data_IF_615164916265
#
_entry.id   IF_615164916265
#
_cell.length_a   1.000
_cell.length_b   1.000
_cell.length_c   1.000
_cell.angle_alpha   90.00
_cell.angle_beta   90.00
_cell.angle_gamma   90.00
#
_symmetry.space_group_name_H-M   'P 1'
#
loop_
_entity.id
_entity.type
_entity.pdbx_description
1 polymer ?
#
# COMPACT_ATOMS: atom_id res chain seq x y z
N UNK A 1 -4.27 73.68 46.49
CA UNK A 1 -3.20 73.65 47.99
C UNK A 1 -3.17 72.27 49.06
N UNK A 2 -1.65 71.59 49.27
CA UNK A 2 -1.96 70.83 50.33
C UNK A 2 -1.75 69.46 49.44
N UNK A 3 -1.39 68.79 49.24
CA UNK A 3 0.06 67.89 49.34
C UNK A 3 -0.64 66.26 50.34
N UNK A 4 -0.83 65.04 50.00
CA UNK A 4 -0.20 64.24 50.92
C UNK A 4 0.67 63.21 49.45
N UNK A 5 1.71 62.17 49.80
CA UNK A 5 1.70 61.32 48.91
C UNK A 5 2.31 60.34 49.98
N UNK A 6 1.95 58.86 49.78
CA UNK A 6 2.29 57.73 50.47
C UNK A 6 2.39 56.71 49.52
N UNK A 7 3.83 56.38 48.88
CA UNK A 7 4.46 54.74 49.16
C UNK A 7 3.94 54.01 47.81
N UNK A 8 4.70 53.30 47.25
CA UNK A 8 5.02 52.11 46.59
C UNK A 8 4.42 51.33 47.49
N UNK A 9 4.30 49.54 47.01
CA UNK A 9 4.82 48.75 47.46
C UNK A 9 4.62 47.73 45.96
N UNK A 10 5.54 47.60 45.46
CA UNK A 10 5.46 46.90 44.69
C UNK A 10 5.84 45.58 44.60
N UNK A 11 4.86 44.45 44.39
CA UNK A 11 5.01 42.82 44.83
C UNK A 11 5.08 42.50 43.21
N UNK A 12 6.38 41.93 43.21
CA UNK A 12 6.82 41.70 41.95
C UNK A 12 6.34 39.91 42.06
N UNK A 13 5.09 39.83 41.51
CA UNK A 13 4.63 38.03 40.85
C UNK A 13 5.41 37.24 40.09
N UNK A 14 6.52 37.36 39.89
CA UNK A 14 7.44 36.41 39.41
C UNK A 14 6.86 34.86 39.61
N UNK A 15 5.63 34.99 38.91
CA UNK A 15 5.04 33.73 38.07
C UNK A 15 5.99 33.12 37.00
N UNK A 16 6.72 32.50 37.47
CA UNK A 16 8.09 31.44 36.75
C UNK A 16 6.99 31.01 36.00
N UNK A 17 6.37 31.23 34.51
CA UNK A 17 6.03 29.99 33.28
C UNK A 17 6.95 29.38 32.83
N UNK A 18 7.33 27.79 34.15
CA UNK A 18 7.84 26.90 33.47
C UNK A 18 7.63 26.49 32.33
N UNK A 19 8.02 26.39 31.45
CA UNK A 19 7.97 25.41 30.27
C UNK A 19 7.31 24.24 30.74
N UNK A 20 6.11 24.16 30.21
CA UNK A 20 5.73 22.38 30.13
C UNK A 20 6.26 22.19 29.07
N UNK A 21 7.81 21.46 29.17
CA UNK A 21 7.91 20.38 28.79
C UNK A 21 7.42 20.18 27.81
N UNK A 22 7.30 20.15 26.42
CA UNK A 22 6.71 19.68 25.09
C UNK A 22 6.87 17.93 25.37
N UNK A 23 5.72 16.86 25.25
CA UNK A 23 6.21 15.83 25.37
C UNK A 23 7.14 15.30 24.16
N UNK A 24 8.43 15.76 24.55
CA UNK A 24 9.38 15.17 22.82
C UNK A 24 9.62 13.71 23.15
N UNK A 25 8.76 13.35 21.95
CA UNK A 25 8.12 12.21 21.74
C UNK A 25 9.43 11.24 21.42
N UNK A 26 9.63 10.34 20.89
CA UNK A 26 10.75 9.53 20.67
C UNK A 26 11.46 9.87 19.39
N UNK A 27 12.98 10.39 19.18
CA UNK A 27 13.44 10.91 17.85
C UNK A 27 13.46 9.18 17.23
N UNK A 28 13.74 9.10 15.76
CA UNK A 28 14.19 8.17 14.50
C UNK A 28 15.41 7.76 15.47
N UNK A 29 16.52 8.66 16.06
CA UNK A 29 17.97 7.72 16.76
C UNK A 29 17.25 7.21 17.90
N UNK A 30 16.62 7.76 18.49
CA UNK A 30 15.61 6.53 20.09
C UNK A 30 15.32 5.40 19.91
N UNK A 31 14.33 5.47 18.41
CA UNK A 31 13.89 4.20 18.05
C UNK A 31 14.81 3.27 17.51
N UNK A 32 15.94 3.91 16.81
CA UNK A 32 16.63 2.87 15.87
C UNK A 32 18.14 2.46 17.19
N UNK A 33 18.18 3.37 18.38
CA UNK A 33 18.97 2.54 19.08
C UNK A 33 18.60 1.49 20.13
N UNK A 34 17.23 1.13 19.90
CA UNK A 34 16.73 0.43 20.96
C UNK A 34 17.04 -1.70 21.20
N UNK A 35 17.58 -2.20 21.85
CA UNK A 35 17.94 -3.28 21.26
C UNK A 35 17.32 -4.35 20.05
N UNK A 36 17.09 -5.15 19.57
CA UNK A 36 16.71 -5.70 18.90
C UNK A 36 16.65 -5.03 17.29
N UNK A 37 16.68 -3.65 17.05
CA UNK A 37 16.44 -2.83 15.72
C UNK A 37 17.48 -2.57 15.25
N UNK A 38 17.88 -2.77 14.19
CA UNK A 38 18.39 -2.16 12.61
C UNK A 38 17.46 -1.12 12.69
N UNK A 39 17.97 -0.08 11.64
CA UNK A 39 17.85 0.97 10.94
C UNK A 39 18.53 1.12 9.88
N UNK A 40 17.94 1.45 8.64
CA UNK A 40 18.61 1.57 7.45
C UNK A 40 17.74 2.71 6.88
N UNK A 41 18.78 4.06 6.58
CA UNK A 41 17.93 5.34 6.06
C UNK A 41 18.58 5.08 4.66
N UNK A 42 17.79 5.76 3.49
CA UNK A 42 17.55 5.30 2.17
C UNK A 42 16.85 6.78 1.84
N UNK A 43 17.23 6.69 0.33
CA UNK A 43 16.68 8.12 0.20
C UNK A 43 15.43 8.21 0.09
N UNK A 44 14.33 7.65 0.28
CA UNK A 44 12.87 7.55 -0.04
C UNK A 44 12.28 7.38 1.96
N UNK A 45 12.96 7.07 2.35
CA UNK A 45 12.73 6.26 3.69
C UNK A 45 13.40 6.33 4.65
N UNK A 46 13.17 4.77 5.49
CA UNK A 46 13.87 4.46 7.04
C UNK A 46 13.51 3.30 6.95
N UNK A 47 13.88 2.01 6.80
CA UNK A 47 13.59 0.68 7.11
C UNK A 47 14.09 0.33 8.30
N UNK A 48 12.94 -0.19 9.26
CA UNK A 48 13.49 -0.37 10.67
C UNK A 48 13.17 -1.92 10.98
N UNK A 49 13.78 -2.70 11.76
CA UNK A 49 13.49 -4.11 11.36
C UNK A 49 14.50 -5.12 12.31
N UNK A 50 14.42 -6.09 12.54
CA UNK A 50 15.32 -6.94 12.93
C UNK A 50 16.63 -7.35 11.84
N UNK A 51 17.95 -7.47 12.79
CA UNK A 51 19.13 -6.78 12.05
C UNK A 51 19.17 -7.83 10.97
N UNK A 52 19.81 -7.64 9.48
CA UNK A 52 20.01 -8.27 8.25
C UNK A 52 19.26 -8.43 7.78
N UNK A 53 17.65 -7.56 7.89
CA UNK A 53 16.69 -7.99 6.58
C UNK A 53 16.13 -6.50 6.10
N UNK A 54 17.10 -5.59 6.39
CA UNK A 54 16.86 -3.93 6.17
C UNK A 54 17.41 -3.41 4.82
N UNK A 55 18.59 -3.94 4.00
CA UNK A 55 19.14 -3.73 2.98
C UNK A 55 18.05 -3.62 1.99
N UNK A 56 17.84 -5.06 1.43
CA UNK A 56 16.59 -5.18 0.07
C UNK A 56 15.49 -4.19 0.39
N UNK A 57 14.98 -4.15 1.32
CA UNK A 57 13.80 -3.27 1.54
C UNK A 57 14.02 -1.72 1.13
N UNK A 58 14.86 -1.54 1.95
CA UNK A 58 15.79 -0.20 1.69
C UNK A 58 15.47 0.64 0.08
N UNK A 59 15.94 -0.91 -0.56
CA UNK A 59 16.49 -0.58 -2.14
C UNK A 59 14.90 -0.45 -3.01
N UNK A 60 13.92 -1.15 -2.44
CA UNK A 60 12.43 -1.47 -2.61
C UNK A 60 11.85 -0.02 -2.45
N UNK A 61 12.12 0.48 -1.06
CA UNK A 61 11.59 1.88 -1.32
C UNK A 61 11.94 3.13 -1.90
N UNK A 62 13.36 3.09 -2.52
CA UNK A 62 13.88 4.30 -3.13
C UNK A 62 13.38 3.60 -4.48
N UNK A 63 12.90 2.76 -5.42
CA UNK A 63 12.63 1.90 -6.28
C UNK A 63 11.42 2.51 -6.65
N UNK A 64 10.68 1.96 -5.40
CA UNK A 64 8.84 2.41 -5.70
C UNK A 64 9.11 4.31 -5.79
N UNK A 65 9.51 5.03 -4.84
CA UNK A 65 9.54 6.28 -4.70
C UNK A 65 10.37 7.19 -6.08
N UNK A 66 11.09 6.36 -6.79
CA UNK A 66 11.74 7.31 -8.05
C UNK A 66 10.02 6.23 -9.17
N UNK A 67 10.02 4.88 -9.26
CA UNK A 67 8.42 5.30 -10.20
C UNK A 67 7.69 5.92 -9.59
N UNK A 68 7.19 6.43 -8.82
CA UNK A 68 6.12 7.26 -8.04
C UNK A 68 6.86 8.86 -9.05
N UNK A 69 7.77 9.72 -8.85
CA UNK A 69 7.95 10.30 -9.26
C UNK A 69 8.08 10.35 -10.69
N UNK A 70 8.53 9.29 -11.46
CA UNK A 70 8.61 8.83 -12.71
C UNK A 70 7.46 9.04 -13.64
N UNK A 71 6.31 8.50 -12.96
CA UNK A 71 5.13 8.16 -13.34
C UNK A 71 3.78 9.39 -13.03
N UNK A 72 4.38 10.65 -11.95
CA UNK A 72 3.24 11.23 -11.19
C UNK A 72 3.68 12.86 -11.33
N UNK A 73 5.34 12.89 -11.57
CA UNK A 73 5.99 13.84 -11.47
C UNK A 73 6.17 14.75 -10.36
N UNK A 74 5.90 14.54 -9.23
CA UNK A 74 5.97 14.49 -7.86
C UNK A 74 7.09 13.59 -6.76
N UNK A 75 8.09 14.28 -5.90
CA UNK A 75 8.53 13.81 -4.83
C UNK A 75 7.42 12.93 -3.98
N UNK A 76 8.21 11.47 -4.13
CA UNK A 76 7.50 10.85 -2.96
C UNK A 76 7.29 10.79 -1.56
N UNK A 77 6.55 10.89 -0.61
CA UNK A 77 6.25 10.99 0.42
C UNK A 77 7.72 10.29 1.12
N UNK A 78 8.28 10.74 1.91
CA UNK A 78 9.44 10.10 2.73
C UNK A 78 8.60 8.57 3.37
N UNK A 79 9.16 7.59 4.02
CA UNK A 79 8.09 6.50 4.36
C UNK A 79 9.13 5.77 5.42
N UNK A 80 8.32 5.01 6.62
CA UNK A 80 9.31 4.01 7.56
C UNK A 80 8.53 2.93 7.27
N UNK A 81 9.59 1.85 6.58
CA UNK A 81 9.08 0.47 6.71
C UNK A 81 9.68 -0.23 7.68
N UNK A 82 8.43 -0.44 8.59
CA UNK A 82 8.56 -1.26 9.47
C UNK A 82 8.33 -2.89 9.32
N UNK A 83 9.43 -3.49 9.73
CA UNK A 83 9.65 -4.84 9.59
C UNK A 83 9.02 -6.17 10.37
N UNK A 84 8.40 -6.96 10.55
CA UNK A 84 8.04 -7.64 11.66
C UNK A 84 6.53 -7.32 12.07
N UNK A 85 6.21 -7.54 13.45
CA UNK A 85 5.80 -7.40 14.51
C UNK A 85 6.24 -6.40 15.38
N UNK A 86 6.11 -4.75 15.20
CA UNK A 86 6.71 -3.88 16.57
C UNK A 86 5.21 -3.49 17.27
N UNK A 87 5.34 -4.78 18.30
CA UNK A 87 4.01 -4.48 19.05
C UNK A 87 4.43 -3.02 20.20
N UNK A 88 5.14 -1.93 19.55
CA UNK A 88 5.56 -1.22 20.54
C UNK A 88 4.81 0.00 20.52
N UNK A 89 3.59 0.39 21.44
CA UNK A 89 2.75 1.12 21.13
C UNK A 89 3.38 2.92 21.01
N UNK A 90 4.00 3.14 21.54
CA UNK A 90 5.10 4.51 21.75
C UNK A 90 5.69 4.43 20.47
N UNK A 91 6.67 3.10 20.30
CA UNK A 91 7.23 3.72 18.77
C UNK A 91 6.47 3.76 17.61
N UNK A 92 5.23 2.79 17.33
CA UNK A 92 4.43 2.99 16.77
C UNK A 92 3.77 4.57 16.43
N UNK A 93 3.08 5.47 17.48
CA UNK A 93 2.99 6.59 17.52
C UNK A 93 3.77 7.71 17.54
N UNK A 94 5.14 7.41 17.80
CA UNK A 94 6.39 8.09 17.17
C UNK A 94 6.45 8.04 15.81
N UNK A 95 6.68 6.87 15.46
CA UNK A 95 6.96 6.99 13.61
C UNK A 95 5.53 7.56 12.93
N UNK A 96 4.24 7.48 13.49
CA UNK A 96 3.41 8.14 12.70
C UNK A 96 3.56 9.82 12.50
N UNK A 97 4.23 10.33 13.53
CA UNK A 97 4.30 11.45 14.03
C UNK A 97 5.79 12.14 13.30
N UNK A 98 6.68 10.89 12.97
CA UNK A 98 7.74 11.69 12.53
C UNK A 98 7.82 11.26 10.58
N UNK A 99 7.09 10.12 9.92
CA UNK A 99 6.55 10.11 8.87
C UNK A 99 5.68 10.00 8.16
N UNK A 100 5.20 10.60 6.98
CA UNK A 100 4.41 10.95 6.45
C UNK A 100 3.41 9.40 5.63
N UNK A 101 4.17 8.55 5.87
CA UNK A 101 4.01 7.28 5.24
C UNK A 101 4.43 6.08 6.46
N UNK A 102 3.72 5.87 6.86
CA UNK A 102 4.51 4.32 7.65
C UNK A 102 3.26 3.06 7.44
N UNK A 103 4.61 1.77 7.02
CA UNK A 103 4.24 0.94 6.36
C UNK A 103 4.31 -0.55 7.19
N UNK A 104 3.53 -1.58 7.97
CA UNK A 104 4.00 -2.05 8.86
C UNK A 104 4.08 -3.60 7.81
N UNK A 105 5.62 -3.86 7.20
CA UNK A 105 6.09 -5.08 6.80
C UNK A 105 5.75 -6.54 7.14
N UNK A 106 5.53 -7.08 6.88
CA UNK A 106 5.60 -8.83 6.93
C UNK A 106 6.70 -9.49 5.98
N UNK A 107 7.92 -9.72 6.36
CA UNK A 107 9.10 -10.25 5.28
C UNK A 107 8.49 -11.92 5.32
N UNK A 108 9.49 -12.48 4.24
CA UNK A 108 9.02 -13.92 4.20
C UNK A 108 9.33 -14.85 5.36
N UNK A 109 10.52 -14.52 6.28
CA UNK A 109 10.83 -15.22 7.21
C UNK A 109 9.26 -15.26 8.21
N UNK A 110 9.42 -13.85 8.55
CA UNK A 110 7.98 -13.40 9.42
C UNK A 110 6.92 -14.30 8.85
N UNK A 111 6.68 -14.47 8.07
CA UNK A 111 5.36 -15.01 7.04
C UNK A 111 5.34 -16.62 7.27
N UNK A 112 6.86 -17.17 7.30
CA UNK A 112 7.12 -18.15 7.78
C UNK A 112 7.27 -18.86 8.63
N UNK A 113 7.51 -18.11 9.62
CA UNK A 113 7.32 -18.31 11.27
C UNK A 113 5.91 -18.42 12.44
N UNK A 114 5.21 -17.27 11.23
CA UNK A 114 3.46 -17.14 11.55
C UNK A 114 3.14 -18.51 11.09
N UNK A 115 3.31 -19.33 9.81
CA UNK A 115 3.06 -20.06 9.20
C UNK A 115 3.32 -21.75 10.46
N UNK A 116 4.30 -21.90 10.63
CA UNK A 116 4.79 -22.77 11.69
C UNK A 116 4.27 -22.58 12.45
N UNK A 117 3.95 -21.72 13.72
CA UNK A 117 3.38 -21.53 14.88
C UNK A 117 2.27 -21.83 14.99
N UNK A 118 1.20 -21.19 13.90
CA UNK A 118 -0.39 -21.54 13.30
C UNK A 118 -0.13 -23.43 13.14
N UNK A 119 0.55 -24.11 12.16
CA UNK A 119 0.65 -25.16 12.20
C UNK A 119 1.20 -26.05 13.45
N UNK A 120 2.18 -25.64 13.79
CA UNK A 120 2.10 -26.18 14.93
C UNK A 120 1.40 -26.06 16.27
N UNK A 121 0.57 -25.12 16.32
CA UNK A 121 -0.92 -25.42 17.30
C UNK A 121 -1.80 -26.51 16.66
N UNK A 122 -1.72 -26.17 15.59
CA UNK A 122 -3.03 -27.51 14.96
C UNK A 122 -2.34 -28.80 14.92
N UNK A 123 -1.22 -28.80 14.82
CA UNK A 123 -0.86 -30.33 14.55
C UNK A 123 -1.04 -30.67 16.32
N UNK A 124 -0.46 -30.35 17.35
CA UNK A 124 -0.39 -30.58 18.64
C UNK A 124 -1.62 -30.92 18.93
N UNK A 125 -2.71 -29.82 18.56
CA UNK A 125 -4.13 -30.20 18.87
C UNK A 125 -4.95 -31.53 18.56
N UNK A 126 -4.70 -31.93 16.73
CA UNK A 126 -5.26 -32.93 16.16
C UNK A 126 -3.91 -34.29 16.47
N UNK A 127 -2.92 -34.21 17.01
CA UNK A 127 -1.99 -35.22 17.20
C UNK A 127 -1.55 -34.98 18.59
N UNK A 128 -1.79 -34.78 19.71
CA UNK A 128 -1.57 -34.90 20.99
C UNK A 128 0.04 -36.20 20.89
N UNK A 129 -0.27 -37.43 20.79
CA UNK A 129 0.47 -38.28 20.59
C UNK A 129 2.21 -38.12 19.92
N UNK A 130 2.15 -37.23 19.05
CA UNK A 130 3.67 -36.88 18.54
C UNK A 130 4.17 -35.90 19.53
N UNK A 131 5.55 -36.44 19.57
CA UNK A 131 6.61 -35.80 20.09
C UNK A 131 7.46 -35.18 19.56
N UNK A 132 8.89 -34.74 20.02
CA UNK A 132 9.63 -34.57 19.76
C UNK A 132 10.28 -34.20 18.27
N UNK A 133 11.40 -35.01 17.49
CA UNK A 133 11.94 -35.46 16.34
C UNK A 133 10.78 -35.27 15.43
N UNK A 134 9.62 -36.12 15.87
CA UNK A 134 7.99 -36.84 14.79
C UNK A 134 7.03 -35.41 14.41
N UNK A 135 7.12 -34.75 15.56
CA UNK A 135 6.25 -33.87 15.65
C UNK A 135 6.84 -32.46 14.80
N UNK A 136 8.58 -32.23 14.99
CA UNK A 136 8.68 -31.52 14.22
C UNK A 136 9.09 -31.66 12.75
N UNK A 137 9.11 -32.96 12.41
CA UNK A 137 8.83 -33.46 10.96
C UNK A 137 7.65 -33.32 10.34
N UNK A 138 6.82 -33.32 11.11
CA UNK A 138 5.28 -32.90 10.62
C UNK A 138 4.48 -31.98 10.44
N UNK A 139 5.42 -30.87 11.25
CA UNK A 139 5.48 -29.43 11.08
C UNK A 139 5.89 -28.47 9.97
N UNK A 140 7.45 -29.07 9.58
CA UNK A 140 7.57 -28.69 8.33
C UNK A 140 7.25 -29.31 7.26
N UNK A 141 7.32 -30.59 7.20
CA UNK A 141 6.29 -30.85 5.94
C UNK A 141 5.01 -30.09 5.66
N UNK A 142 4.07 -30.03 6.80
CA UNK A 142 2.65 -29.20 6.96
C UNK A 142 3.42 -27.78 6.56
N UNK A 143 4.07 -26.92 6.99
CA UNK A 143 4.76 -25.42 6.80
C UNK A 143 4.72 -25.43 5.37
N UNK A 144 5.64 -26.15 4.90
CA UNK A 144 5.71 -26.49 2.65
C UNK A 144 4.97 -26.54 2.47
N UNK A 145 3.68 -27.73 2.96
CA UNK A 145 2.50 -27.92 2.00
C UNK A 145 1.41 -26.49 2.30
N UNK A 146 1.82 -25.76 3.54
CA UNK A 146 0.78 -24.34 3.22
C UNK A 146 1.06 -23.26 2.47
N UNK A 147 2.81 -23.36 2.75
CA UNK A 147 3.61 -22.74 1.90
C UNK A 147 3.44 -22.44 0.51
N UNK A 148 2.89 -23.35 -0.20
CA UNK A 148 2.95 -23.89 -1.31
C UNK A 148 1.60 -23.52 -1.88
N UNK A 149 0.36 -23.91 -0.99
CA UNK A 149 -0.65 -24.41 -1.57
C UNK A 149 -1.33 -22.65 -1.32
N UNK A 150 -0.57 -21.97 -0.81
CA UNK A 150 -0.85 -20.24 -0.92
C UNK A 150 0.06 -19.57 -1.81
N UNK A 151 0.60 -20.42 -2.98
CA UNK A 151 1.52 -19.76 -3.84
C UNK A 151 2.03 -19.09 -2.99
N UNK A 152 3.92 -20.02 -3.58
CA UNK A 152 5.41 -19.33 -3.28
C UNK A 152 5.40 -17.87 -3.43
N UNK A 153 5.91 -17.53 -2.77
CA UNK A 153 6.26 -15.98 -3.27
C UNK A 153 7.85 -16.08 -2.64
N UNK A 154 8.48 -15.72 -4.26
CA UNK A 154 9.88 -15.44 -4.49
C UNK A 154 10.22 -13.94 -3.85
N UNK A 155 11.56 -13.84 -3.63
CA UNK A 155 11.70 -12.27 -3.03
C UNK A 155 11.32 -11.15 -3.96
N UNK A 156 11.37 -11.59 -5.32
CA UNK A 156 11.25 -10.47 -6.00
C UNK A 156 9.52 -10.24 -6.07
N UNK A 157 8.27 -11.33 -6.27
CA UNK A 157 7.30 -10.96 -6.14
C UNK A 157 6.80 -10.58 -4.87
N UNK A 158 7.79 -10.33 -3.34
CA UNK A 158 7.56 -9.74 -2.57
C UNK A 158 7.75 -8.53 -2.15
N UNK A 159 8.84 -7.91 -3.09
CA UNK A 159 9.33 -6.83 -3.29
C UNK A 159 8.72 -5.78 -4.52
N UNK A 160 8.16 -6.85 -5.07
CA UNK A 160 7.03 -5.92 -5.61
C UNK A 160 5.47 -5.67 -5.30
N UNK A 161 5.43 -6.67 -3.89
CA UNK A 161 3.77 -6.40 -3.59
C UNK A 161 4.15 -5.16 -2.49
N UNK A 162 5.53 -5.02 -1.84
CA UNK A 162 5.76 -3.85 -1.58
C UNK A 162 6.03 -2.56 -2.43
N UNK A 163 6.24 -2.44 -3.62
CA UNK A 163 6.28 -1.49 -3.99
C UNK A 163 4.73 -0.92 -4.47
N UNK A 164 3.84 -2.16 -4.89
CA UNK A 164 2.41 -2.02 -4.75
C UNK A 164 1.87 -1.20 -3.70
N UNK A 165 2.42 -1.80 -2.84
CA UNK A 165 1.78 -1.03 -1.37
C UNK A 165 2.21 1.12 -0.84
N UNK A 166 3.49 0.59 -1.42
CA UNK A 166 4.15 1.90 -1.44
C UNK A 166 3.29 2.98 -2.10
N UNK A 167 2.90 2.17 -3.56
CA UNK A 167 2.12 3.31 -5.09
C UNK A 167 0.68 3.73 -3.95
N UNK A 168 -0.03 3.15 -3.29
CA UNK A 168 -1.49 3.40 -2.61
C UNK A 168 -1.03 4.46 -2.06
N UNK A 169 0.01 4.52 -0.59
CA UNK A 169 0.37 4.85 0.14
C UNK A 169 0.85 6.47 -0.61
N UNK A 170 1.57 6.58 -1.30
CA UNK A 170 2.14 7.33 -2.36
C UNK A 170 1.35 8.74 -2.25
N UNK A 171 0.28 7.90 -3.01
CA UNK A 171 -0.62 8.12 -3.90
C UNK A 171 -1.95 9.51 -2.86
N UNK A 172 -2.16 8.83 -2.16
CA UNK A 172 -2.62 9.11 -0.77
C UNK A 172 -2.35 10.14 -0.12
N UNK A 173 -1.21 10.40 0.24
CA UNK A 173 -0.41 11.28 0.39
C UNK A 173 -0.14 12.49 -0.10
N UNK A 174 0.36 12.45 -0.99
CA UNK A 174 0.46 13.27 -2.32
C UNK A 174 -0.81 13.73 -3.18
N UNK A 175 -1.64 13.40 -2.73
CA UNK A 175 -2.93 13.72 -3.83
C UNK A 175 -4.21 14.27 -2.66
N UNK A 176 -4.37 13.86 -1.62
CA UNK A 176 -5.30 14.01 -0.52
C UNK A 176 -4.73 14.32 1.02
N UNK A 177 -4.21 15.10 1.11
CA UNK A 177 -3.18 15.76 2.10
C UNK A 177 -3.89 15.90 3.34
N UNK A 178 -5.52 16.25 3.02
CA UNK A 178 -5.95 17.05 4.45
C UNK A 178 -6.76 16.13 5.34
N UNK A 179 -7.27 14.80 4.43
CA UNK A 179 -7.82 13.79 4.58
C UNK A 179 -6.92 13.02 5.65
N UNK A 180 -5.53 12.86 5.79
CA UNK A 180 -4.56 12.15 6.41
C UNK A 180 -4.37 12.93 7.75
N UNK A 181 -5.17 14.49 8.05
CA UNK A 181 -4.99 15.31 9.49
C UNK A 181 -5.69 15.01 10.03
N UNK A 182 -6.75 14.32 9.67
CA UNK A 182 -8.04 13.57 10.36
C UNK A 182 -7.87 12.14 11.01
N UNK A 183 -6.77 11.52 10.48
CA UNK A 183 -6.11 10.10 10.97
C UNK A 183 -5.50 10.10 11.72
N UNK A 184 -4.87 11.26 12.30
CA UNK A 184 -3.94 11.41 12.98
C UNK A 184 -4.71 12.00 14.58
N UNK A 185 -6.11 12.90 14.35
CA UNK A 185 -6.55 13.39 15.38
C UNK A 185 -7.65 12.22 16.01
N UNK A 186 -7.61 11.21 15.61
CA UNK A 186 -8.54 10.24 15.90
C UNK A 186 -8.38 9.27 17.25
N UNK A 187 -8.20 9.79 18.27
CA UNK A 187 -7.70 9.38 19.27
C UNK A 187 -6.70 8.62 19.66
N UNK A 188 -6.45 8.01 21.22
CA UNK A 188 -5.67 7.13 21.71
C UNK A 188 -6.20 5.34 21.34
N UNK A 189 -6.76 5.24 20.09
CA UNK A 189 -7.20 4.14 19.57
C UNK A 189 -5.92 3.41 18.47
N UNK A 190 -5.69 2.62 17.67
CA UNK A 190 -5.05 2.35 16.31
C UNK A 190 -5.83 2.96 15.46
N UNK A 191 -5.16 4.35 14.79
CA UNK A 191 -5.74 4.81 13.64
C UNK A 191 -6.39 3.56 12.94
N UNK A 192 -7.81 3.71 12.47
CA UNK A 192 -8.76 3.14 12.04
C UNK A 192 -7.78 3.54 10.33
N UNK A 193 -7.63 2.15 9.72
CA UNK A 193 -7.11 2.27 8.51
C UNK A 193 -8.49 2.59 7.80
N UNK A 194 -8.27 3.57 6.56
CA UNK A 194 -9.58 4.18 6.71
C UNK A 194 -10.64 2.83 6.03
N UNK A 195 -11.82 2.98 6.01
CA UNK A 195 -12.72 1.69 6.03
C UNK A 195 -12.84 1.67 4.51
N UNK A 196 -11.76 2.16 3.72
CA UNK A 196 -11.33 1.77 2.16
C UNK A 196 -10.18 1.29 1.94
N UNK A 197 -9.70 0.31 1.84
CA UNK A 197 -8.72 -0.03 1.27
C UNK A 197 -7.78 1.12 0.32
N UNK A 198 -7.12 1.65 0.31
CA UNK A 198 -6.39 3.14 -0.65
C UNK A 198 -7.03 4.44 -0.50
N UNK A 199 -6.74 5.37 -1.51
CA UNK A 199 -7.17 6.50 -0.95
C UNK A 199 -8.98 6.84 -1.42
N UNK A 200 -9.61 8.48 -1.13
CA UNK A 200 -10.73 8.90 -1.50
C UNK A 200 -10.84 9.04 -3.31
N UNK A 201 -9.85 8.04 -3.89
CA UNK A 201 -9.97 8.25 -5.23
C UNK A 201 -10.67 7.27 -6.07
N UNK A 202 -11.13 6.67 -7.06
CA UNK A 202 -11.95 6.02 -7.71
C UNK A 202 -10.91 4.72 -7.55
N UNK A 203 -11.29 3.56 -7.15
CA UNK A 203 -10.62 2.46 -6.86
C UNK A 203 -9.55 1.93 -8.11
N UNK A 204 -10.08 2.40 -9.05
CA UNK A 204 -9.30 2.01 -10.69
C UNK A 204 -8.29 3.27 -10.72
N UNK A 205 -7.95 4.41 -10.29
CA UNK A 205 -7.16 5.55 -9.97
C UNK A 205 -6.21 4.50 -8.75
N UNK A 206 -6.90 4.87 -7.67
CA UNK A 206 -5.42 4.31 -6.47
C UNK A 206 -4.79 3.01 -7.12
N UNK A 207 -5.81 1.65 -7.59
CA UNK A 207 -4.66 0.57 -8.25
C UNK A 207 -3.66 0.81 -9.52
N UNK A 208 -4.34 1.92 -10.16
CA UNK A 208 -3.60 2.40 -10.71
C UNK A 208 -1.84 2.95 -10.32
N UNK A 209 -2.31 3.50 -9.08
CA UNK A 209 -0.91 4.50 -8.66
C UNK A 209 0.16 3.36 -7.81
N UNK A 210 -0.68 2.13 -7.76
CA UNK A 210 0.24 1.19 -7.16
C UNK A 210 0.67 0.33 -8.07
N UNK A 211 0.14 -0.36 -9.63
CA UNK A 211 0.51 -1.02 -10.35
C UNK A 211 1.58 -0.68 -11.18
N UNK A 212 2.05 0.92 -11.39
CA UNK A 212 2.67 1.52 -12.38
C UNK A 212 3.88 1.07 -11.06
N UNK A 213 3.99 1.13 -10.27
CA UNK A 213 5.28 1.29 -8.95
C UNK A 213 5.56 -0.10 -9.39
N UNK A 214 4.97 -1.36 -9.34
CA UNK A 214 5.16 -2.77 -9.73
C UNK A 214 6.68 -2.68 -10.63
N UNK A 215 7.38 -4.17 -10.06
CA UNK A 215 8.53 -4.49 -10.58
C UNK A 215 8.21 -5.35 -11.76
N UNK A 216 9.48 -5.56 -12.64
CA UNK A 216 8.70 -6.68 -13.55
C UNK A 216 8.76 -7.87 -13.55
N UNK A 217 8.62 -8.61 -12.34
CA UNK A 217 8.09 -10.12 -12.25
C UNK A 217 6.43 -9.75 -12.09
N UNK A 218 5.87 -8.83 -11.27
CA UNK A 218 4.41 -8.80 -11.19
C UNK A 218 4.13 -7.94 -12.34
N UNK A 219 5.04 -6.88 -13.11
CA UNK A 219 4.61 -6.37 -14.63
C UNK A 219 4.54 -7.82 -15.64
N UNK A 220 5.19 -8.60 -15.55
CA UNK A 220 5.34 -9.32 -16.79
C UNK A 220 4.33 -10.78 -16.38
N UNK A 221 4.07 -10.49 -14.91
CA UNK A 221 2.74 -11.29 -14.66
C UNK A 221 1.39 -10.81 -14.60
N UNK A 222 1.23 -9.53 -15.45
CA UNK A 222 -0.07 -9.42 -15.38
C UNK A 222 -0.08 -9.26 -17.30
N UNK A 223 0.72 -9.04 -17.49
CA UNK A 223 1.01 -8.94 -19.12
C UNK A 223 0.52 -10.54 -19.53
N UNK A 224 1.17 -11.12 -18.72
CA UNK A 224 1.21 -12.60 -18.93
C UNK A 224 -0.37 -13.23 -18.76
N UNK A 225 -1.35 -12.87 -17.65
CA UNK A 225 -2.60 -12.87 -17.41
C UNK A 225 -3.53 -12.62 -18.47
N UNK A 226 -2.95 -11.40 -18.86
CA UNK A 226 -4.07 -10.43 -20.59
C UNK A 226 -3.43 -11.32 -22.10
N UNK A 227 -2.68 -12.77 -22.15
CA UNK A 227 -2.17 -13.42 -23.00
C UNK A 227 -3.41 -14.07 -23.69
N UNK A 228 -4.40 -14.65 -23.09
CA UNK A 228 -5.83 -15.50 -23.32
C UNK A 228 -6.57 -14.25 -24.54
N UNK A 229 -6.91 -12.85 -23.57
CA UNK A 229 -7.85 -12.03 -24.34
C UNK A 229 -7.15 -11.56 -25.82
N UNK A 230 -5.34 -12.05 -26.16
CA UNK A 230 -5.41 -10.92 -27.26
C UNK A 230 -5.34 -12.41 -28.10
N UNK A 231 -5.27 -13.72 -27.48
CA UNK A 231 -5.18 -14.77 -28.66
C UNK A 231 -6.44 -15.06 -29.05
N UNK A 232 -7.66 -15.16 -28.37
CA UNK A 232 -8.89 -15.43 -28.64
C UNK A 232 -9.50 -14.23 -28.99
N UNK A 233 -9.10 -12.95 -28.77
CA UNK A 233 -9.99 -11.64 -29.07
C UNK A 233 -11.23 -11.20 -28.38
N UNK A 234 -10.94 -11.71 -27.18
CA UNK A 234 -12.16 -12.11 -26.47
C UNK A 234 -12.24 -10.87 -24.98
N UNK A 235 -12.32 -9.96 -25.03
CA UNK A 235 -12.83 -8.70 -24.78
C UNK A 235 -13.55 -9.14 -23.36
N UNK A 236 -14.84 -10.19 -23.09
CA UNK A 236 -15.11 -10.26 -22.06
C UNK A 236 -14.19 -10.71 -20.65
N UNK A 237 -13.25 -10.94 -20.91
CA UNK A 237 -12.55 -11.67 -20.07
C UNK A 237 -12.04 -10.20 -18.99
N UNK A 238 -12.28 -9.09 -19.28
CA UNK A 238 -12.14 -7.93 -18.89
C UNK A 238 -13.02 -6.68 -18.89
N UNK A 239 -13.14 -5.70 -17.45
CA UNK A 239 -14.42 -4.92 -17.33
C UNK A 239 -14.50 -3.47 -18.48
N UNK A 240 -15.35 -3.58 -19.18
CA UNK A 240 -15.82 -2.65 -20.30
C UNK A 240 -14.94 -1.52 -19.19
N UNK A 241 -14.77 -0.21 -19.91
CA UNK A 241 -13.98 1.01 -19.54
C UNK A 241 -15.66 1.77 -19.29
N UNK A 242 -16.75 1.86 -19.07
CA UNK A 242 -17.40 2.62 -18.18
C UNK A 242 -17.51 1.24 -16.84
N UNK A 243 -17.57 0.76 -16.66
CA UNK A 243 -17.63 -0.16 -15.29
C UNK A 243 -16.46 -0.28 -14.62
N UNK A 244 -15.71 -0.77 -15.44
CA UNK A 244 -13.84 -0.31 -14.81
C UNK A 244 -13.99 1.01 -14.06
N UNK A 245 -14.02 2.04 -14.93
CA UNK A 245 -13.81 3.10 -14.25
C UNK A 245 -14.81 3.78 -13.50
N UNK A 246 -15.67 3.11 -12.98
CA UNK A 246 -17.05 3.45 -11.96
C UNK A 246 -17.11 2.42 -10.91
N UNK A 247 -16.39 0.87 -10.79
CA UNK A 247 -17.23 -0.19 -10.03
C UNK A 247 -15.74 0.48 -9.14
N UNK A 248 -16.71 -0.14 -7.41
CA UNK A 248 -15.57 -0.78 -6.11
C UNK A 248 -14.83 -1.75 -6.54
N UNK A 249 -13.50 -1.83 -5.82
CA UNK A 249 -12.38 -2.88 -5.85
C UNK A 249 -12.80 -4.41 -5.85
N UNK A 250 -12.87 -4.79 -6.70
CA UNK A 250 -13.43 -6.36 -7.01
C UNK A 250 -12.72 -7.36 -5.56
N UNK A 251 -12.22 -7.25 -5.07
CA UNK A 251 -11.07 -8.18 -3.72
C UNK A 251 -11.72 -7.00 -2.71
N UNK A 252 -12.08 -6.06 -2.76
CA UNK A 252 -12.57 -5.32 -1.08
C UNK A 252 -13.86 -6.39 -0.28
N UNK A 253 -14.60 -6.79 -0.78
CA UNK A 253 -15.42 -7.75 -0.27
C UNK A 253 -14.74 -8.53 0.43
N UNK A 254 -13.88 -9.39 0.06
CA UNK A 254 -13.16 -10.70 0.80
C UNK A 254 -11.95 -10.16 1.42
N UNK A 255 -11.45 -8.58 1.30
CA UNK A 255 -10.78 -8.42 2.20
C UNK A 255 -11.11 -7.92 3.16
N UNK A 256 -12.64 -7.20 3.42
CA UNK A 256 -13.32 -6.96 4.11
C UNK A 256 -13.94 -8.42 5.19
N UNK A 257 -13.87 -9.47 4.65
CA UNK A 257 -14.52 -10.77 5.58
C UNK A 257 -12.93 -11.40 5.87
N UNK A 258 -11.61 -11.21 5.65
CA UNK A 258 -10.26 -11.86 6.32
C UNK A 258 -9.70 -10.39 7.22
N UNK A 259 -10.22 -9.47 7.38
CA UNK A 259 -9.96 -8.13 8.42
C UNK A 259 -11.02 -8.38 9.25
N UNK A 260 -12.19 -8.81 8.96
CA UNK A 260 -13.00 -9.00 10.03
C UNK A 260 -13.30 -10.02 11.23
N UNK A 261 -12.64 -11.05 10.42
CA UNK A 261 -12.12 -12.85 10.72
C UNK A 261 -10.82 -12.52 11.89
N UNK A 262 -9.91 -11.77 11.27
CA UNK A 262 -8.53 -11.07 12.33
C UNK A 262 -8.95 -10.21 13.35
N UNK A 263 -9.73 -9.25 13.38
CA UNK A 263 -10.29 -8.52 14.44
C UNK A 263 -11.15 -9.20 15.51
N UNK A 264 -11.89 -10.06 15.03
CA UNK A 264 -12.43 -11.31 15.88
C UNK A 264 -11.08 -12.08 16.37
N UNK A 265 -10.08 -12.72 15.76
CA UNK A 265 -9.33 -13.68 16.45
C UNK A 265 -8.23 -13.17 17.12
N UNK A 266 -7.80 -11.68 17.05
CA UNK A 266 -6.17 -11.13 17.64
C UNK A 266 -6.71 -10.25 18.65
N UNK A 267 -5.81 -10.29 19.86
CA UNK A 267 -5.03 -9.92 20.81
C UNK A 267 -4.69 -8.20 20.57
N UNK A 268 -5.63 -7.25 21.30
CA UNK A 268 -5.62 -5.95 20.73
C UNK A 268 -4.23 -5.25 20.61
N UNK A 269 -3.19 -5.41 20.35
CA UNK A 269 -1.63 -5.13 20.41
C UNK A 269 -0.92 -4.55 19.30
N UNK A 270 -0.97 -5.40 17.99
CA UNK A 270 -0.10 -5.57 17.11
C UNK A 270 -0.50 -4.52 16.21
N UNK A 271 0.64 -3.71 15.44
CA UNK A 271 0.29 -2.96 14.46
C UNK A 271 -0.13 -4.27 13.32
N UNK A 272 -1.75 -3.77 12.95
CA UNK A 272 -2.67 -4.62 11.88
C UNK A 272 -1.82 -4.58 10.76
N UNK A 273 -1.18 -5.62 10.12
CA UNK A 273 -0.32 -5.95 9.07
C UNK A 273 -1.35 -5.94 7.54
N UNK A 274 -0.28 -5.15 6.59
CA UNK A 274 -1.37 -5.15 5.28
C UNK A 274 -1.90 -6.56 4.98
N UNK A 275 -2.98 -6.74 4.82
CA UNK A 275 -3.34 -7.91 4.37
C UNK A 275 -3.19 -8.04 2.67
N UNK A 276 -2.04 -8.70 2.65
CA UNK A 276 -1.79 -9.41 1.46
C UNK A 276 -2.75 -10.48 0.99
N UNK A 277 -3.40 -10.36 0.17
CA UNK A 277 -4.80 -11.37 -0.40
C UNK A 277 -3.85 -12.03 -1.33
N UNK A 278 -3.74 -13.32 -1.00
CA UNK A 278 -2.95 -13.93 -2.28
C UNK A 278 -4.33 -14.65 -3.04
N UNK A 279 -3.73 -14.50 -4.61
CA UNK A 279 -4.88 -14.97 -5.33
C UNK A 279 -5.64 -16.54 -4.68
N UNK A 280 -5.12 -16.96 -4.39
CA UNK A 280 -5.96 -18.05 -3.52
C UNK A 280 -6.85 -18.04 -2.91
N UNK A 281 -6.68 -16.89 -2.35
CA UNK A 281 -7.44 -16.52 -1.46
C UNK A 281 -8.65 -15.67 -1.91
N UNK A 282 -8.82 -15.28 -2.97
CA UNK A 282 -9.74 -15.04 -3.86
C UNK A 282 -10.46 -16.05 -4.67
N UNK A 283 -12.03 -16.24 -4.27
CA UNK A 283 -12.42 -17.03 -4.89
C UNK A 283 -12.85 -16.37 -6.09
N UNK A 284 -12.99 -17.29 -7.28
CA UNK A 284 -13.42 -16.59 -8.54
C UNK A 284 -14.93 -16.23 -8.62
N UNK A 285 -14.94 -15.47 -8.62
CA UNK A 285 -16.50 -14.53 -8.88
C UNK A 285 -17.27 -15.30 -9.91
N UNK A 286 -18.84 -15.54 -9.13
CA UNK A 286 -20.02 -15.92 -9.93
C UNK A 286 -20.41 -16.38 -11.15
N UNK A 287 -20.22 -14.82 -11.37
CA UNK A 287 -20.32 -13.56 -12.64
C UNK A 287 -19.06 -12.94 -12.93
N UNK A 288 -18.75 -12.17 -13.83
CA UNK A 288 -17.85 -11.60 -14.06
C UNK A 288 -16.46 -11.99 -14.34
N UNK A 289 -15.99 -10.78 -15.22
CA UNK A 289 -13.64 -11.01 -14.82
C UNK A 289 -13.51 -11.17 -13.41
N UNK A 290 -12.48 -12.40 -13.78
CA UNK A 290 -11.92 -12.24 -12.56
C UNK A 290 -10.93 -11.29 -11.46
N UNK A 291 -10.94 -11.28 -10.38
CA UNK A 291 -10.34 -9.81 -9.75
C UNK A 291 -8.75 -9.51 -9.99
N UNK A 292 -8.25 -11.07 -10.88
CA UNK A 292 -7.09 -10.71 -11.27
C UNK A 292 -6.92 -9.80 -11.95
N UNK A 293 -7.56 -9.65 -12.87
CA UNK A 293 -7.59 -9.08 -14.32
C UNK A 293 -8.06 -6.91 -13.99
N UNK A 294 -8.24 -7.30 -12.77
CA UNK A 294 -8.28 -5.52 -12.42
C UNK A 294 -7.07 -4.74 -12.54
N UNK A 295 -6.38 -5.90 -11.88
CA UNK A 295 -4.47 -5.45 -11.68
C UNK A 295 -4.46 -5.17 -13.28
N UNK A 296 -4.84 -6.24 -13.96
CA UNK A 296 -3.91 -6.28 -15.35
C UNK A 296 -4.31 -5.75 -16.60
N UNK A 297 -5.69 -5.57 -16.35
CA UNK A 297 -6.21 -4.44 -17.17
C UNK A 297 -5.61 -2.72 -16.89
N UNK A 298 -5.16 -2.70 -15.39
CA UNK A 298 -5.12 -1.33 -14.97
C UNK A 298 -3.78 -1.41 -15.83
N UNK A 299 -2.99 -2.60 -15.72
CA UNK A 299 -1.69 -1.93 -16.19
C UNK A 299 -1.51 -1.77 -17.77
N UNK A 300 -2.22 -2.92 -18.50
CA UNK A 300 -2.64 -2.88 -19.96
C UNK A 300 -2.88 -1.22 -20.29
N UNK A 301 -3.93 -0.34 -19.00
CA UNK A 301 -4.59 0.65 -19.77
C UNK A 301 -3.70 1.82 -19.10
N UNK A 302 -2.68 1.25 -18.69
CA UNK A 302 -1.56 2.68 -18.17
C UNK A 302 -0.53 2.55 -19.20
N UNK A 303 0.21 1.23 -19.77
CA UNK A 303 0.60 1.61 -20.90
C UNK A 303 0.39 2.03 -22.41
N UNK A 304 -1.23 1.88 -22.53
CA UNK A 304 -2.35 2.27 -23.52
C UNK A 304 -1.70 3.82 -23.19
N UNK A 305 -2.50 4.36 -22.43
CA UNK A 305 -2.23 5.95 -22.07
C UNK A 305 -1.33 6.52 -22.21
N UNK A 306 -0.48 5.99 -21.75
CA UNK A 306 1.55 6.79 -22.17
C UNK A 306 2.25 6.58 -23.27
N UNK A 307 1.36 5.82 -24.05
CA UNK A 307 2.23 5.24 -25.40
C UNK A 307 1.46 6.22 -26.22
N UNK A 308 0.54 6.10 -26.20
CA UNK A 308 -0.83 7.05 -26.67
C UNK A 308 -0.53 8.16 -26.96
N UNK A 309 -0.49 8.94 -25.58
CA UNK A 309 -0.31 10.77 -25.17
C UNK A 309 1.30 10.43 -25.36
N UNK A 310 2.16 9.97 -25.35
CA UNK A 310 3.94 10.32 -25.28
C UNK A 310 3.94 10.55 -23.82
N UNK A 311 2.93 10.72 -22.90
CA UNK A 311 3.36 11.33 -21.52
C UNK A 311 3.54 10.07 -21.09
N UNK A 312 5.05 9.85 -20.14
CA UNK A 312 4.97 9.11 -19.15
C UNK A 312 4.08 9.83 -17.75
N UNK A 313 3.94 10.59 -17.70
CA UNK A 313 3.30 11.43 -16.48
C UNK A 313 1.56 11.65 -16.45
N UNK A 314 0.99 10.88 -17.63
CA UNK A 314 -0.46 11.39 -18.14
C UNK A 314 -1.33 11.17 -16.49
N UNK A 315 -0.80 10.55 -15.82
CA UNK A 315 -1.42 9.94 -14.53
C UNK A 315 -1.67 11.00 -13.61
N UNK A 316 -0.56 11.92 -13.55
CA UNK A 316 -0.76 13.07 -12.83
C UNK A 316 -1.67 13.93 -12.77
N UNK A 317 -1.95 14.18 -14.38
CA UNK A 317 -2.79 14.78 -14.70
C UNK A 317 -4.56 14.59 -14.45
N UNK A 318 -4.46 13.18 -14.62
CA UNK A 318 -5.30 12.65 -14.53
C UNK A 318 -5.97 12.76 -13.02
N UNK A 319 -5.06 12.24 -12.18
CA UNK A 319 -5.71 12.33 -10.50
C UNK A 319 -5.46 14.08 -10.39
N UNK A 320 -4.81 14.27 -10.62
CA UNK A 320 -4.91 16.34 -10.23
C UNK A 320 -6.90 16.69 -11.15
N UNK A 321 -6.96 16.33 -12.25
CA UNK A 321 -8.64 16.12 -12.48
C UNK A 321 -9.28 15.37 -11.33
N UNK A 322 -9.46 14.35 -11.13
CA UNK A 322 -10.26 13.38 -10.16
C UNK A 322 -10.30 14.55 -8.91
N UNK A 323 -9.27 14.55 -8.33
CA UNK A 323 -9.25 15.48 -7.13
C UNK A 323 -9.56 16.99 -6.43
N UNK A 324 -9.91 17.26 -8.58
CA UNK A 324 -10.86 18.50 -8.18
C UNK A 324 -12.52 18.03 -8.25
N UNK A 325 -12.82 16.80 -8.59
CA UNK A 325 -14.32 16.09 -8.43
C UNK A 325 -14.50 15.83 -10.01
N UNK A 326 -13.76 15.85 -11.30
CA UNK A 326 -13.98 15.81 -12.36
C UNK A 326 -13.87 14.45 -12.82
N UNK A 327 -14.77 13.81 -13.27
CA UNK A 327 -15.26 12.80 -14.01
C UNK A 327 -13.63 12.13 -14.92
N UNK A 328 -13.63 10.86 -15.36
CA UNK A 328 -12.49 10.43 -16.88
C UNK A 328 -13.02 11.15 -18.06
N UNK A 329 -14.57 11.01 -18.22
CA UNK A 329 -15.25 11.69 -19.55
C UNK A 329 -15.09 13.11 -19.49
N UNK A 330 -14.94 13.99 -17.95
CA UNK A 330 -15.38 15.17 -18.19
C UNK A 330 -13.48 15.49 -18.93
N UNK A 331 -12.86 15.22 -17.93
CA UNK A 331 -11.55 14.93 -18.44
C UNK A 331 -10.48 14.94 -19.81
N UNK A 332 -11.59 13.71 -20.28
CA UNK A 332 -11.21 13.37 -22.04
C UNK A 332 -11.70 14.23 -23.04
N UNK A 333 -13.05 14.91 -22.71
CA UNK A 333 -13.82 16.08 -23.12
C UNK A 333 -13.25 16.79 -23.16
N UNK A 334 -12.16 17.34 -22.06
CA UNK A 334 -11.27 19.05 -22.04
C UNK A 334 -9.82 18.44 -22.90
N UNK A 335 -9.17 16.91 -22.25
CA UNK A 335 -7.86 16.97 -22.78
C UNK A 335 -7.34 15.78 -24.23
N UNK A 336 -8.79 15.30 -24.17
CA UNK A 336 -8.66 13.99 -24.89
C UNK A 336 -7.93 13.93 -26.61
N UNK A 337 -8.77 15.10 -27.11
CA UNK A 337 -8.11 16.01 -28.53
C UNK A 337 -6.82 16.04 -28.46
N UNK A 338 -6.25 17.21 -27.66
CA UNK A 338 -4.94 17.65 -27.10
C UNK A 338 -3.84 16.66 -27.38
N UNK A 339 -3.81 15.48 -26.19
CA UNK A 339 -3.28 14.54 -26.21
C UNK A 339 -3.31 13.43 -26.83
N UNK A 340 -4.14 13.52 -28.22
CA UNK A 340 -4.24 12.08 -28.91
C UNK A 340 -5.19 11.42 -28.58
N UNK A 341 -5.88 11.40 -27.19
CA UNK A 341 -6.46 10.19 -27.03
C UNK A 341 -8.30 10.57 -27.39
N UNK A 342 -9.01 9.73 -27.55
CA UNK A 342 -10.66 9.98 -28.00
C UNK A 342 -11.40 10.72 -26.90
N UNK A 343 -12.15 11.37 -27.16
CA UNK A 343 -13.04 12.27 -26.36
C UNK A 343 -14.25 11.69 -25.01
N UNK A 344 -14.73 10.08 -25.91
CA UNK A 344 -15.69 9.51 -24.80
C UNK A 344 -14.66 7.99 -24.40
N UNK A 345 -15.25 7.63 -23.30
CA UNK A 345 -15.12 6.58 -23.03
C UNK A 345 -15.01 5.18 -23.76
N UNK A 346 -16.55 5.49 -25.02
CA UNK A 346 -16.36 4.11 -25.86
C UNK A 346 -15.36 4.20 -26.38
N UNK A 347 -15.09 5.15 -26.76
CA UNK A 347 -14.19 5.44 -28.27
C UNK A 347 -12.64 5.13 -27.44
N UNK A 348 -12.61 5.46 -26.05
CA UNK A 348 -10.86 5.14 -25.38
C UNK A 348 -10.96 3.59 -25.63
N UNK A 349 -12.36 2.72 -24.77
CA UNK A 349 -11.86 1.47 -24.93
C UNK A 349 -11.67 0.84 -26.19
N UNK A 350 -12.75 1.32 -27.35
CA UNK A 350 -12.16 0.86 -28.38
C UNK A 350 -10.75 1.14 -29.10
N UNK A 351 -10.11 2.33 -28.97
CA UNK A 351 -8.73 3.02 -28.97
C UNK A 351 -8.21 1.52 -28.09
N UNK A 352 -8.07 1.54 -27.28
CA UNK A 352 -7.52 0.66 -25.84
C UNK A 352 -7.37 -1.20 -26.46
N UNK A 353 -8.57 -1.69 -26.98
CA UNK A 353 -8.75 -2.67 -27.77
C UNK A 353 -7.62 -2.93 -28.53
N UNK A 354 -8.33 -2.28 -29.58
CA UNK A 354 -7.01 -2.26 -30.67
C UNK A 354 -5.79 -2.05 -30.77
N UNK A 355 -4.90 -0.83 -29.73
CA UNK A 355 -4.01 -0.90 -29.41
C UNK A 355 -2.97 -2.21 -28.85
N UNK A 356 -4.29 -2.48 -27.97
CA UNK A 356 -3.78 -3.97 -27.19
C UNK A 356 -3.50 -5.08 -27.84
N UNK A 357 -4.33 -5.26 -29.04
CA UNK A 357 -3.90 -6.41 -30.24
C UNK A 357 -3.07 -6.16 -31.20
N UNK A 358 -2.39 -4.97 -31.87
CA UNK A 358 -1.70 -4.53 -32.48
C UNK A 358 -0.25 -4.48 -31.76
N UNK A 359 -0.13 -4.32 -30.44
CA UNK A 359 0.66 -4.48 -29.39
C UNK A 359 1.57 -6.00 -29.62
N UNK A 360 2.79 -5.84 -30.59
CA UNK A 360 4.40 -6.92 -30.16
C UNK A 360 4.23 -6.41 -29.02
N UNK A 361 4.80 -8.03 -28.38
CA UNK A 361 5.19 -7.69 -27.44
C UNK A 361 6.88 -7.28 -27.10
N UNK A 362 6.73 -6.21 -27.35
CA UNK A 362 8.59 -5.27 -27.76
C UNK A 362 9.17 -5.46 -25.99
N UNK A 363 10.03 -6.69 -25.84
CA UNK A 363 10.76 -6.82 -24.55
C UNK A 363 11.17 -5.08 -23.97
N UNK A 364 10.51 -4.94 -23.15
CA UNK A 364 11.30 -3.69 -22.46
C UNK A 364 11.64 -4.54 -21.10
#
# INVERSE_FOLDING_TARGET
>A
MKTSKVYLFTCALLAGVLPQSADEGLSIEDICSRPGFECLESEAGTVIGKAGATASYAHSIDEAAAAFERYFGKKAPKAALVLGEVRDAEVRTNLLRLFPVVLPWMTLDDRRAMVERSVRAQVQASRPDLKDEALEKVVAQSVEASLNARGRQDDDLHHGILAHELGHMFFMRSYYPDQNANLLQAGDGPPALPSEYGSPAPDWMDEMSAVLLENAVLTESRYGRMTGIKTQNDFTQIWSFEEYLTMGHPALAEARKVMEARRQSADAGGMGGVVILNQSDMAPPEEGPAPVMFYSQSRAFADYMIETTGNVQIFAEVAAAITQGKTVNEWLDLKGEELGLPSTIDALEKGFQQWFIARERSGR
#
